data_IF_444026031652
#
_entry.id   IF_444026031652
#
_cell.length_a   1.000
_cell.length_b   1.000
_cell.length_c   1.000
_cell.angle_alpha   90.00
_cell.angle_beta   90.00
_cell.angle_gamma   90.00
#
_symmetry.space_group_name_H-M   'P 1'
#
loop_
_entity.id
_entity.type
_entity.pdbx_description
1 polymer ?
#
# COMPACT_ATOMS: atom_id res chain seq x y z
N UNK A 1 41.52 22.92 -2.95
CA UNK A 1 40.20 22.40 -3.50
C UNK A 1 40.49 21.09 -4.17
N UNK A 2 39.16 19.94 -3.39
CA UNK A 2 38.81 18.84 -4.11
C UNK A 2 38.71 18.88 -5.17
N UNK A 3 39.36 17.65 -5.65
CA UNK A 3 39.64 17.40 -7.46
C UNK A 3 38.28 16.78 -7.59
N UNK A 4 37.66 17.08 -9.30
CA UNK A 4 35.94 16.61 -9.80
C UNK A 4 35.83 14.96 -9.92
N UNK A 5 36.91 14.69 -9.39
CA UNK A 5 37.00 12.74 -9.18
C UNK A 5 36.42 12.61 -8.01
N UNK A 6 37.11 13.42 -6.92
CA UNK A 6 36.52 13.52 -5.23
C UNK A 6 34.70 13.13 -5.22
N UNK A 7 34.57 14.87 -6.02
CA UNK A 7 33.45 15.09 -6.14
C UNK A 7 32.31 15.04 -6.43
N UNK A 8 32.73 13.89 -7.88
CA UNK A 8 31.88 12.70 -8.16
C UNK A 8 31.46 11.35 -7.47
N UNK A 9 32.54 11.03 -6.64
CA UNK A 9 33.15 9.78 -5.77
C UNK A 9 31.96 10.03 -4.06
N UNK A 10 32.22 11.26 -3.87
CA UNK A 10 31.79 11.78 -3.21
C UNK A 10 29.63 11.58 -2.85
N UNK A 11 29.47 12.44 -4.36
CA UNK A 11 28.54 12.54 -4.31
C UNK A 11 27.68 11.44 -4.99
N UNK A 12 28.55 10.20 -5.75
CA UNK A 12 27.91 9.01 -5.70
C UNK A 12 27.77 8.47 -4.31
N UNK A 13 28.46 8.37 -3.51
CA UNK A 13 28.62 7.66 -2.16
C UNK A 13 27.46 8.55 -1.09
N UNK A 14 27.19 10.02 -1.28
CA UNK A 14 25.91 10.86 -0.64
C UNK A 14 24.45 10.72 -1.33
N UNK A 15 24.51 9.94 -2.25
CA UNK A 15 22.95 9.67 -3.00
C UNK A 15 22.41 8.47 -2.26
N UNK A 16 21.72 9.18 -1.40
CA UNK A 16 20.64 8.32 -0.16
C UNK A 16 20.77 7.16 -0.12
N UNK A 17 21.91 6.61 1.44
CA UNK A 17 21.92 5.05 1.33
C UNK A 17 21.00 4.37 2.06
N UNK A 18 20.19 3.85 0.59
CA UNK A 18 18.86 3.27 0.49
C UNK A 18 19.66 1.94 2.29
N UNK A 19 19.29 1.93 2.97
CA UNK A 19 19.17 1.18 4.32
C UNK A 19 18.92 -0.60 3.67
N UNK A 20 20.30 -0.84 3.71
CA UNK A 20 20.37 -1.93 3.02
C UNK A 20 20.31 -3.20 4.07
N UNK A 21 19.32 -4.39 3.92
CA UNK A 21 19.28 -5.37 4.27
C UNK A 21 20.12 -6.66 3.85
N UNK A 22 21.67 -6.95 4.48
CA UNK A 22 22.32 -8.24 3.63
C UNK A 22 21.37 -9.28 3.94
N UNK A 23 20.57 -9.21 4.44
CA UNK A 23 19.73 -10.70 4.38
C UNK A 23 19.23 -10.94 2.80
N UNK A 24 18.33 -9.79 2.53
CA UNK A 24 17.40 -8.98 1.77
C UNK A 24 18.00 -9.31 0.65
N UNK A 25 19.61 -8.28 0.83
CA UNK A 25 19.75 -8.31 -0.85
C UNK A 25 20.76 -9.51 -1.08
N UNK A 26 21.21 -10.54 -0.34
CA UNK A 26 21.35 -12.43 -0.82
C UNK A 26 20.06 -12.89 -1.60
N UNK A 27 18.75 -12.06 -0.63
CA UNK A 27 17.74 -12.81 -1.39
C UNK A 27 17.25 -12.49 -2.52
N UNK A 28 17.59 -11.57 -3.08
CA UNK A 28 17.50 -10.15 -4.24
C UNK A 28 18.40 -10.53 -5.36
N UNK A 29 19.78 -11.30 -5.05
CA UNK A 29 20.67 -11.79 -5.91
C UNK A 29 20.48 -13.16 -6.42
N UNK A 30 19.71 -13.63 -5.24
CA UNK A 30 19.65 -15.16 -5.51
C UNK A 30 18.81 -14.76 -6.82
N UNK A 31 17.16 -14.18 -6.31
CA UNK A 31 16.24 -14.15 -7.29
C UNK A 31 16.26 -13.82 -8.92
N UNK A 32 17.64 -12.72 -8.56
CA UNK A 32 18.21 -11.80 -10.00
C UNK A 32 18.80 -13.13 -10.99
N UNK A 33 19.28 -14.12 -10.25
CA UNK A 33 19.89 -14.97 -10.52
C UNK A 33 19.32 -15.89 -11.53
N UNK A 34 18.46 -16.79 -10.51
CA UNK A 34 17.29 -17.73 -11.24
C UNK A 34 15.72 -17.26 -11.79
N UNK A 35 16.44 -15.73 -12.43
CA UNK A 35 15.54 -15.52 -13.48
C UNK A 35 15.82 -14.33 -14.49
N UNK A 36 17.04 -15.14 -15.57
CA UNK A 36 17.49 -14.45 -16.69
C UNK A 36 16.95 -13.53 -17.35
N UNK A 37 16.10 -13.99 -17.79
CA UNK A 37 14.99 -13.53 -18.60
C UNK A 37 14.45 -12.32 -18.65
N UNK A 38 13.71 -12.13 -16.81
CA UNK A 38 13.52 -10.94 -16.31
C UNK A 38 14.40 -9.71 -16.00
N UNK A 39 15.73 -10.00 -15.47
CA UNK A 39 16.67 -9.60 -15.91
C UNK A 39 16.98 -8.54 -17.21
N UNK A 40 17.25 -9.54 -18.23
CA UNK A 40 17.62 -9.14 -19.47
C UNK A 40 16.61 -8.51 -20.26
N UNK A 41 15.22 -8.42 -19.83
CA UNK A 41 13.93 -7.74 -19.95
C UNK A 41 14.08 -5.88 -19.55
N UNK A 42 14.36 -6.32 -18.42
CA UNK A 42 14.77 -5.00 -17.53
C UNK A 42 15.61 -4.05 -17.68
N UNK A 43 16.64 -5.03 -18.13
CA UNK A 43 18.31 -4.37 -19.10
C UNK A 43 17.84 -3.66 -20.05
N UNK A 44 16.91 -3.95 -21.17
CA UNK A 44 16.40 -2.98 -22.03
C UNK A 44 16.25 -2.15 -21.89
N UNK A 45 15.13 -1.98 -20.92
CA UNK A 45 14.59 -0.73 -19.86
C UNK A 45 14.79 0.70 -20.14
N UNK A 46 14.71 1.59 -20.10
CA UNK A 46 15.29 3.19 -20.39
C UNK A 46 15.11 3.17 -18.22
N UNK A 47 15.46 4.57 -18.43
CA UNK A 47 15.49 4.70 -16.77
C UNK A 47 13.47 5.30 -16.91
N UNK A 48 13.24 6.15 -17.78
CA UNK A 48 11.96 6.63 -17.57
C UNK A 48 10.85 5.22 -17.67
N UNK A 49 11.66 4.54 -17.74
CA UNK A 49 10.30 3.68 -18.23
C UNK A 49 10.35 2.48 -17.11
N UNK A 50 11.19 2.20 -16.55
CA UNK A 50 11.70 1.36 -15.17
C UNK A 50 10.86 2.78 -14.26
N UNK A 51 11.12 3.87 -14.29
CA UNK A 51 10.08 4.58 -13.13
C UNK A 51 8.86 4.58 -13.74
N UNK A 52 8.03 4.97 -14.61
CA UNK A 52 6.88 4.54 -15.20
C UNK A 52 5.97 3.36 -14.94
N UNK A 53 7.18 2.41 -14.75
CA UNK A 53 6.50 0.79 -14.41
C UNK A 53 6.15 0.80 -12.91
N UNK A 54 7.59 1.15 -12.54
CA UNK A 54 7.21 1.11 -10.53
C UNK A 54 5.93 2.47 -10.64
N UNK A 55 6.02 3.59 -11.05
CA UNK A 55 4.73 4.18 -10.92
C UNK A 55 3.64 4.05 -10.71
N UNK A 56 3.08 3.21 -12.09
CA UNK A 56 1.93 2.14 -12.45
C UNK A 56 1.42 1.70 -10.83
N UNK A 57 1.81 0.68 -10.71
CA UNK A 57 1.73 -0.21 -9.69
C UNK A 57 1.35 0.76 -8.20
N UNK A 58 2.02 1.70 -7.80
CA UNK A 58 1.58 2.41 -7.28
C UNK A 58 0.07 3.28 -7.31
N UNK A 59 0.22 3.78 -8.36
CA UNK A 59 -1.67 4.38 -8.92
C UNK A 59 -2.11 3.39 -8.47
N UNK A 60 -2.33 1.99 -9.31
CA UNK A 60 -3.14 0.93 -9.35
C UNK A 60 -3.56 0.52 -7.96
N UNK A 61 -2.53 0.51 -7.12
CA UNK A 61 -3.20 -0.05 -5.64
C UNK A 61 -3.50 1.55 -5.09
N UNK A 62 -3.27 2.60 -5.39
CA UNK A 62 -3.43 4.09 -4.90
C UNK A 62 -5.13 3.85 -5.18
N UNK A 63 -5.72 3.51 -6.51
CA UNK A 63 -6.71 3.81 -7.12
C UNK A 63 -8.01 2.59 -6.43
N UNK A 64 -7.28 1.40 -6.55
CA UNK A 64 -7.94 0.31 -5.56
C UNK A 64 -8.74 0.63 -4.55
N UNK A 65 -7.62 1.46 -3.62
CA UNK A 65 -7.53 1.20 -2.03
C UNK A 65 -8.68 2.47 -2.09
N UNK A 66 -8.96 3.70 -2.75
CA UNK A 66 -9.53 4.81 -2.96
C UNK A 66 -11.26 4.58 -3.37
N UNK A 67 -11.27 3.58 -4.20
CA UNK A 67 -12.32 3.20 -5.01
C UNK A 67 -13.20 2.17 -3.65
N UNK A 68 -12.27 1.54 -2.91
CA UNK A 68 -12.43 0.84 -1.78
C UNK A 68 -12.93 1.49 -0.64
N UNK A 69 -12.07 2.75 -0.27
CA UNK A 69 -12.50 2.98 0.48
C UNK A 69 -14.13 4.29 0.43
N UNK A 70 -14.15 4.40 -0.96
CA UNK A 70 -15.34 5.61 -1.27
C UNK A 70 -16.68 4.40 -0.98
N UNK A 71 -16.73 3.16 -1.82
CA UNK A 71 -17.70 2.39 -1.56
C UNK A 71 -18.16 2.29 -0.31
N UNK A 72 -17.60 1.83 0.47
CA UNK A 72 -17.63 1.64 1.66
C UNK A 72 -17.89 2.87 2.65
N UNK A 73 -17.95 4.21 2.50
CA UNK A 73 -18.59 5.27 2.92
C UNK A 73 -19.98 5.55 2.20
N UNK A 74 -19.95 4.71 1.15
CA UNK A 74 -21.36 4.74 0.53
C UNK A 74 -22.07 4.20 1.15
N UNK A 75 -21.66 2.76 1.68
CA UNK A 75 -22.29 1.66 2.37
C UNK A 75 -23.01 2.52 3.66
N UNK A 76 -21.66 3.10 4.46
CA UNK A 76 -21.94 3.32 5.78
C UNK A 76 -23.44 4.47 5.41
N UNK A 77 -23.05 5.43 4.42
CA UNK A 77 -24.68 6.37 4.52
C UNK A 77 -25.77 5.59 4.32
N UNK A 78 -25.57 4.29 3.11
CA UNK A 78 -27.27 3.64 3.54
C UNK A 78 -27.42 2.68 4.92
N UNK A 79 -26.77 2.55 6.01
CA UNK A 79 -26.91 1.91 7.37
C UNK A 79 -26.53 2.99 8.34
N UNK A 80 -27.75 3.71 8.77
CA UNK A 80 -27.51 4.98 9.60
C UNK A 80 -27.46 4.13 11.14
N UNK A 81 -27.77 3.30 11.19
CA UNK A 81 -27.32 2.63 12.89
C UNK A 81 -25.63 2.37 12.71
N UNK A 82 -25.17 1.79 11.26
CA UNK A 82 -24.08 1.40 11.52
C UNK A 82 -22.99 2.92 11.46
N UNK A 83 -23.46 4.12 11.06
CA UNK A 83 -22.94 5.11 11.35
C UNK A 83 -22.52 6.09 12.41
N UNK A 84 -23.79 5.66 13.27
CA UNK A 84 -23.87 6.04 14.62
C UNK A 84 -23.11 5.47 15.65
N UNK A 85 -22.69 4.33 15.18
CA UNK A 85 -21.75 2.91 15.90
C UNK A 85 -20.52 3.65 15.62
N UNK A 86 -19.93 3.84 14.68
CA UNK A 86 -18.46 4.62 14.02
C UNK A 86 -18.17 5.56 15.03
N UNK A 87 -19.62 7.01 14.64
CA UNK A 87 -19.33 8.31 15.64
C UNK A 87 -19.06 7.76 17.12
N UNK A 88 -19.35 6.98 17.39
CA UNK A 88 -19.68 6.85 19.25
C UNK A 88 -17.74 5.88 18.97
N UNK A 89 -17.15 5.33 18.52
CA UNK A 89 -16.41 4.59 18.03
C UNK A 89 -14.90 5.61 18.32
N UNK A 90 -15.27 6.78 17.32
CA UNK A 90 -14.01 7.41 16.59
C UNK A 90 -13.91 9.15 17.38
N UNK A 91 -15.44 9.29 17.92
CA UNK A 91 -15.47 10.84 19.17
C UNK A 91 -14.24 11.36 19.61
N UNK A 92 -13.29 10.68 20.22
CA UNK A 92 -12.44 10.86 21.38
C UNK A 92 -10.71 10.58 20.04
N UNK A 93 -11.11 10.18 18.72
CA UNK A 93 -9.68 10.30 17.67
C UNK A 93 -9.40 12.02 17.37
N UNK A 94 -8.45 12.00 17.35
CA UNK A 94 -7.78 13.40 16.91
C UNK A 94 -8.23 13.80 15.97
N UNK A 95 -8.49 15.01 15.42
CA UNK A 95 -9.16 15.24 14.05
C UNK A 95 -7.94 14.53 12.49
N UNK A 96 -7.15 14.81 13.01
CA UNK A 96 -6.02 14.21 11.83
C UNK A 96 -5.84 12.86 11.64
N UNK A 97 -6.41 11.88 12.59
CA UNK A 97 -6.56 10.60 12.33
C UNK A 97 -8.07 10.09 12.07
N UNK A 98 -9.12 11.29 11.90
CA UNK A 98 -10.66 10.51 12.63
C UNK A 98 -10.83 10.13 10.59
N UNK A 99 -10.56 10.19 9.74
CA UNK A 99 -11.04 9.55 8.76
C UNK A 99 -10.17 8.87 8.06
N UNK A 100 -9.11 8.23 8.76
CA UNK A 100 -8.55 7.02 8.83
C UNK A 100 -9.11 6.05 9.38
N UNK A 101 -9.45 6.66 10.56
CA UNK A 101 -10.19 5.72 11.70
C UNK A 101 -11.40 5.89 11.40
N UNK A 102 -11.91 6.33 10.86
CA UNK A 102 -13.65 5.64 10.40
C UNK A 102 -13.50 5.10 9.23
N UNK A 103 -12.91 5.07 8.20
CA UNK A 103 -12.54 3.95 7.27
C UNK A 103 -12.04 2.60 7.86
N UNK A 104 -11.37 2.75 8.67
CA UNK A 104 -11.02 1.39 9.61
C UNK A 104 -12.25 0.98 10.37
N UNK A 105 -12.48 1.62 11.36
CA UNK A 105 -14.27 0.76 11.79
C UNK A 105 -15.20 0.54 10.85
N UNK A 106 -15.80 1.02 9.63
CA UNK A 106 -16.55 0.85 8.57
C UNK A 106 -15.98 -0.45 7.84
N UNK A 107 -15.10 -0.67 7.85
CA UNK A 107 -14.24 -1.81 7.29
C UNK A 107 -14.58 -2.57 7.71
N UNK A 108 -14.59 -3.16 9.09
CA UNK A 108 -14.76 -3.67 10.05
C UNK A 108 -16.09 -4.02 10.20
N UNK A 109 -17.06 -3.01 10.37
CA UNK A 109 -18.56 -3.43 10.63
C UNK A 109 -18.88 -3.92 9.65
N UNK A 110 -18.34 -3.46 7.64
CA UNK A 110 -18.86 -4.16 6.71
C UNK A 110 -18.56 -5.72 6.64
N UNK A 111 -17.08 -6.11 7.52
CA UNK A 111 -17.10 -7.34 7.38
C UNK A 111 -17.92 -8.06 8.70
N UNK A 112 -17.97 -7.76 9.56
CA UNK A 112 -19.01 -8.40 10.51
C UNK A 112 -20.30 -8.74 9.90
N UNK A 113 -20.80 -7.84 9.56
CA UNK A 113 -22.10 -8.04 8.46
C UNK A 113 -22.37 -9.27 7.52
N UNK A 114 -20.93 -9.00 6.59
CA UNK A 114 -20.86 -10.49 5.74
C UNK A 114 -20.72 -11.31 6.37
N UNK A 115 -20.17 -11.28 7.97
CA UNK A 115 -19.67 -12.89 8.54
C UNK A 115 -21.38 -13.29 9.06
N UNK A 116 -21.92 -12.34 9.68
CA UNK A 116 -23.45 -12.49 10.01
C UNK A 116 -24.01 -13.09 9.25
N UNK A 117 -24.45 -12.59 8.38
CA UNK A 117 -25.06 -12.55 6.90
C UNK A 117 -25.08 -14.63 6.26
N UNK A 118 -23.75 -14.63 6.45
CA UNK A 118 -23.10 -16.02 6.21
C UNK A 118 -23.58 -17.06 7.89
N UNK A 119 -23.51 -16.53 8.74
CA UNK A 119 -24.23 -17.35 9.91
C UNK A 119 -25.54 -17.66 10.19
N UNK A 120 -26.18 -16.89 9.79
CA UNK A 120 -27.66 -16.65 9.70
C UNK A 120 -28.13 -17.56 8.70
N UNK A 121 -27.68 -17.86 7.34
CA UNK A 121 -27.72 -18.64 6.26
C UNK A 121 -27.63 -20.26 6.87
N UNK A 122 -26.97 -20.88 7.43
CA UNK A 122 -26.51 -21.99 8.16
C UNK A 122 -27.15 -22.93 9.12
N UNK A 123 -28.49 -22.44 9.19
CA UNK A 123 -28.86 -22.80 10.73
C UNK A 123 -30.65 -22.97 10.14
N UNK A 124 -30.95 -22.75 8.85
CA UNK A 124 -32.28 -23.88 8.61
C UNK A 124 -31.78 -24.90 7.55
N UNK A 125 -31.58 -25.96 7.81
CA UNK A 125 -31.81 -27.61 7.22
C UNK A 125 -32.10 -28.34 7.91
#
# INVERSE_FOLDING_TARGET
MPSLKQIVAEKKAQGATLRRNPEIDAKLDQFIAANPDLREYYEQLSKEELIRKLMLGKMQRSEYANGRNAEIRAWVEEHPEIKERIEAKIKNVPEQNRERAFINAAKTEAMNQTVQRRTGNGLRA
#
